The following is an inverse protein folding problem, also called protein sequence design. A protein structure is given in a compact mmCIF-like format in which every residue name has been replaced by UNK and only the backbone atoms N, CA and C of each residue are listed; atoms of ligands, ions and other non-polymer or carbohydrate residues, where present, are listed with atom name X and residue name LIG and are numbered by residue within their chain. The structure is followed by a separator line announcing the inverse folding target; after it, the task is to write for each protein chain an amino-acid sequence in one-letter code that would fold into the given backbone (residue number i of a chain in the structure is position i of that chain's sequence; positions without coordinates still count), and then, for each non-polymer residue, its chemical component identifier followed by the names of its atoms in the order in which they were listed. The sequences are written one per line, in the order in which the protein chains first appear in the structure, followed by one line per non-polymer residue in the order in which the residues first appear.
data_IF_066037174800
#
_entry.id   IF_066037174800
#
_cell.length_a   1.000
_cell.length_b   1.000
_cell.length_c   1.000
_cell.angle_alpha   90.00
_cell.angle_beta   90.00
_cell.angle_gamma   90.00
#
_symmetry.space_group_name_H-M   'P 1'
#
loop_
_entity.id
_entity.type
_entity.pdbx_description
1 polymer ?
#
# COMPACT_ATOMS: atom_id res chain seq x y z
N UNK A 1 10.59 1.01 17.66
CA UNK A 1 9.29 0.30 17.76
C UNK A 1 7.93 0.33 18.11
N UNK A 2 7.06 2.04 17.64
CA UNK A 2 6.26 2.42 17.53
C UNK A 2 5.08 2.27 16.37
N UNK A 3 6.16 2.46 15.01
CA UNK A 3 5.39 2.10 13.72
C UNK A 3 4.82 0.65 13.00
N UNK A 4 5.34 -0.47 13.55
CA UNK A 4 5.30 -1.53 13.28
C UNK A 4 3.82 -1.96 14.07
N UNK A 5 3.48 -1.48 15.15
CA UNK A 5 2.66 -1.43 16.32
C UNK A 5 1.26 -0.75 15.42
N UNK A 6 1.57 0.03 14.81
CA UNK A 6 0.45 1.18 14.20
C UNK A 6 -0.29 0.40 12.77
N UNK A 7 1.19 -0.05 12.09
CA UNK A 7 0.71 -0.96 10.56
C UNK A 7 -0.49 -1.78 11.14
N UNK A 8 -0.07 -2.85 12.13
CA UNK A 8 -1.07 -3.66 12.62
C UNK A 8 -1.94 -3.77 13.04
N UNK A 9 -2.45 -2.07 13.75
CA UNK A 9 -3.87 -2.22 13.61
C UNK A 9 -4.33 -1.20 12.85
N UNK A 10 -4.08 -1.21 11.70
CA UNK A 10 -5.09 -0.56 10.49
C UNK A 10 -5.44 -1.46 9.91
N UNK A 11 -4.53 -3.13 9.79
CA UNK A 11 -4.94 -4.12 8.97
C UNK A 11 -6.40 -4.74 10.06
N UNK A 12 -5.53 -4.46 11.14
CA UNK A 12 -6.99 -4.93 12.17
C UNK A 12 -8.44 -4.89 11.93
N UNK A 13 -7.73 -3.28 12.10
CA UNK A 13 -9.48 -2.33 12.06
C UNK A 13 -9.93 -2.76 10.65
N UNK A 14 -9.22 -2.88 9.56
CA UNK A 14 -10.05 -3.51 7.97
C UNK A 14 -10.50 -4.72 8.18
N UNK A 15 -10.14 -5.57 8.86
CA UNK A 15 -10.48 -7.45 9.24
C UNK A 15 -11.52 -7.39 10.47
N UNK A 16 -12.00 -6.22 11.34
CA UNK A 16 -12.47 -6.26 12.32
C UNK A 16 -13.85 -6.44 11.56
N UNK A 17 -14.48 -5.41 10.44
CA UNK A 17 -15.60 -5.16 10.70
C UNK A 17 -16.53 -6.48 9.90
N UNK A 18 -15.82 -7.85 9.53
CA UNK A 18 -16.88 -8.92 8.57
C UNK A 18 -15.95 -10.09 8.86
N UNK A 19 -15.86 -10.61 10.09
CA UNK A 19 -15.36 -12.47 10.24
C UNK A 19 -16.05 -13.49 9.14
N UNK A 20 -16.71 -12.85 8.47
CA UNK A 20 -16.93 -13.56 7.22
C UNK A 20 -16.12 -13.82 5.95
N UNK A 21 -15.18 -12.82 5.98
CA UNK A 21 -14.38 -12.92 4.44
C UNK A 21 -13.50 -13.49 4.66
N UNK A 22 -13.46 -14.76 3.73
CA UNK A 22 -11.80 -15.16 4.33
C UNK A 22 -11.05 -14.53 3.76
N UNK A 23 -9.30 -14.73 4.42
CA UNK A 23 -8.53 -13.81 4.14
C UNK A 23 -7.03 -14.79 4.46
N UNK A 24 -6.36 -14.25 3.86
CA UNK A 24 -4.97 -14.83 4.09
C UNK A 24 -3.59 -14.00 3.99
N UNK A 25 -2.68 -14.51 4.78
CA UNK A 25 -1.57 -13.39 5.26
C UNK A 25 -0.88 -13.67 4.16
N UNK A 26 -0.02 -12.47 3.50
CA UNK A 26 0.37 -12.70 2.49
C UNK A 26 2.09 -12.47 2.48
N UNK A 27 3.35 -12.90 2.38
CA UNK A 27 4.71 -12.31 2.70
C UNK A 27 5.12 -11.32 1.97
N UNK A 28 5.03 -10.47 3.29
CA UNK A 28 5.59 -9.55 2.68
C UNK A 28 7.23 -9.09 1.89
N UNK A 29 7.27 -8.86 0.22
CA UNK A 29 8.34 -9.13 -0.31
C UNK A 29 9.56 -7.62 0.39
N UNK A 30 10.81 -8.10 0.10
CA UNK A 30 11.78 -7.06 0.45
C UNK A 30 11.63 -5.81 0.06
N UNK A 31 11.17 -4.62 0.92
CA UNK A 31 10.97 -3.04 0.19
C UNK A 31 11.59 -2.05 0.40
N UNK A 32 12.12 -1.53 -0.21
CA UNK A 32 13.18 -0.07 -0.65
C UNK A 32 12.62 0.91 0.17
N UNK A 33 12.85 1.27 1.68
CA UNK A 33 12.75 2.46 2.53
C UNK A 33 10.99 2.32 2.86
N UNK A 34 10.59 1.20 2.67
CA UNK A 34 9.23 1.15 3.40
C UNK A 34 9.08 0.05 4.04
N UNK A 35 7.67 -0.12 4.93
CA UNK A 35 7.23 -1.25 5.25
C UNK A 35 6.29 -1.70 5.42
N UNK A 36 5.37 -2.90 5.01
CA UNK A 36 3.89 -3.01 4.22
C UNK A 36 3.53 -4.25 5.35
N UNK A 37 2.66 -4.55 5.40
CA UNK A 37 1.47 -5.84 5.44
C UNK A 37 0.76 -6.13 4.38
N UNK A 38 0.61 -7.40 4.04
CA UNK A 38 -0.27 -7.72 2.95
C UNK A 38 -1.38 -8.69 3.29
N UNK A 39 -2.27 -8.44 2.67
CA UNK A 39 -3.74 -9.69 3.34
C UNK A 39 -4.10 -9.67 1.98
N UNK A 40 -4.58 -11.11 1.40
CA UNK A 40 -5.43 -11.30 0.58
C UNK A 40 -6.49 -11.74 0.76
N UNK A 41 -7.82 -10.71 0.58
CA UNK A 41 -9.10 -11.28 0.53
C UNK A 41 -9.24 -11.90 -0.76
N UNK A 42 -9.90 -12.86 0.04
CA UNK A 42 -10.49 -13.99 -1.43
C UNK A 42 -12.25 -14.03 -1.33
N UNK A 43 -13.53 -13.73 -1.57
CA UNK A 43 -14.54 -13.45 -1.37
C UNK A 43 -14.90 -14.83 -1.92
N UNK A 44 -15.87 -15.30 -1.81
CA UNK A 44 -16.88 -16.46 -1.81
C UNK A 44 -16.98 -16.58 -3.71
N UNK A 45 -16.86 -15.87 -3.91
CA UNK A 45 -17.50 -15.37 -5.41
C UNK A 45 -16.89 -14.28 -5.99
N UNK A 46 -15.80 -14.35 -7.09
CA UNK A 46 -14.75 -13.37 -7.52
C UNK A 46 -13.44 -13.48 -7.26
N UNK A 47 -12.60 -12.80 -7.94
CA UNK A 47 -11.17 -12.07 -7.89
C UNK A 47 -11.02 -12.03 -6.31
N UNK A 48 -9.64 -12.80 -5.87
CA UNK A 48 -9.61 -12.07 -5.16
C UNK A 48 -8.49 -10.93 -4.93
N UNK A 49 -8.38 -9.87 -4.08
CA UNK A 49 -7.82 -8.71 -3.78
C UNK A 49 -7.19 -8.60 -3.09
N UNK A 50 -5.44 -8.38 -3.38
CA UNK A 50 -4.38 -7.86 -2.31
C UNK A 50 -5.03 -6.27 -1.91
N UNK A 51 -5.21 -6.36 -0.16
CA UNK A 51 -4.77 -5.39 0.32
C UNK A 51 -3.63 -5.28 1.28
N UNK A 52 -2.82 -4.08 0.67
CA UNK A 52 -1.12 -3.57 1.17
C UNK A 52 -1.72 -2.45 2.32
N UNK A 53 -1.41 -2.42 3.42
CA UNK A 53 -0.72 -1.40 4.43
C UNK A 53 0.74 -1.17 4.18
N UNK A 54 0.65 -0.12 3.85
CA UNK A 54 2.26 0.42 3.57
C UNK A 54 2.43 1.60 4.40
N UNK A 55 4.18 1.69 4.72
CA UNK A 55 4.63 2.81 5.50
C UNK A 55 5.92 3.04 4.69
N UNK A 56 5.80 4.33 3.86
CA UNK A 56 7.16 4.62 3.18
C UNK A 56 8.18 6.11 4.10
N UNK A 57 9.28 5.17 4.98
CA UNK A 57 9.70 6.18 5.30
C UNK A 57 10.41 7.77 5.43
N UNK A 58 10.01 8.86 5.94
CA UNK A 58 9.93 9.72 6.04
C UNK A 58 11.39 10.36 5.28
N UNK A 59 12.57 9.82 6.03
CA UNK A 59 13.85 10.52 5.89
C UNK A 59 14.44 9.18 4.31
N UNK A 60 14.20 8.58 4.13
CA UNK A 60 14.68 7.19 3.16
C UNK A 60 15.06 8.17 1.86
N UNK A 61 16.44 8.56 1.62
CA UNK A 61 16.69 8.72 0.17
C UNK A 61 16.66 8.13 -0.87
N UNK A 62 16.30 7.00 -0.49
CA UNK A 62 16.40 5.20 -1.60
C UNK A 62 15.01 5.01 -1.78
N UNK A 63 14.05 5.46 -1.48
CA UNK A 63 12.57 4.96 -2.29
C UNK A 63 12.33 4.82 -3.56
N UNK A 64 12.23 3.95 -4.25
CA UNK A 64 11.90 3.90 -5.66
C UNK A 64 10.52 3.16 -5.60
N UNK A 65 9.74 3.74 -5.90
CA UNK A 65 8.35 3.60 -5.88
C UNK A 65 8.01 2.87 -7.01
N UNK A 66 8.58 2.89 -8.07
CA UNK A 66 8.13 1.71 -9.40
C UNK A 66 9.17 0.62 -8.78
N UNK A 67 9.73 0.20 -8.27
CA UNK A 67 10.65 -0.71 -7.61
C UNK A 67 9.64 -1.97 -6.83
N UNK A 68 9.09 -0.85 -6.19
CA UNK A 68 8.39 -1.47 -4.76
C UNK A 68 7.04 -2.02 -6.08
N UNK A 69 6.38 -1.24 -6.60
CA UNK A 69 5.09 -1.43 -7.58
C UNK A 69 5.28 -2.48 -8.10
N UNK A 70 5.90 -2.83 -8.88
CA UNK A 70 6.77 -3.81 -9.82
C UNK A 70 7.00 -5.42 -9.10
N UNK A 71 7.30 -4.86 -7.58
CA UNK A 71 6.94 -6.41 -6.42
C UNK A 71 5.81 -6.68 -6.17
N UNK A 72 4.71 -5.51 -5.64
CA UNK A 72 2.99 -6.10 -5.92
C UNK A 72 3.07 -6.40 -6.76
N UNK A 73 2.73 -6.22 -7.92
CA UNK A 73 2.24 -6.59 -9.16
C UNK A 73 2.74 -8.12 -9.42
N UNK A 74 4.21 -8.69 -9.54
CA UNK A 74 4.60 -10.01 -9.41
C UNK A 74 4.15 -10.97 -8.47
N UNK A 75 3.24 -10.22 -7.75
CA UNK A 75 2.69 -11.11 -6.47
C UNK A 75 1.67 -11.85 -7.29
N UNK A 76 0.93 -11.23 -8.25
CA UNK A 76 -0.07 -11.61 -9.72
C UNK A 76 -1.33 -11.86 -8.83
N UNK A 77 -1.77 -10.60 -7.76
CA UNK A 77 -3.14 -10.31 -8.21
C UNK A 77 -3.66 -9.87 -8.62
N UNK A 78 -4.88 -10.40 -9.37
CA UNK A 78 -6.09 -9.49 -10.08
C UNK A 78 -6.44 -8.15 -9.57
N UNK A 79 -6.19 -7.73 -8.43
CA UNK A 79 -6.72 -6.30 -7.74
C UNK A 79 -5.75 -6.60 -6.69
N UNK A 80 -5.32 -4.84 -6.52
CA UNK A 80 -4.43 -4.61 -5.38
C UNK A 80 -5.12 -3.24 -5.10
N UNK A 81 -5.40 -3.18 -3.85
CA UNK A 81 -5.76 -2.06 -2.79
C UNK A 81 -4.02 -1.48 -1.94
N UNK A 82 -3.69 -0.54 -2.47
CA UNK A 82 -2.61 0.06 -1.68
C UNK A 82 -3.06 1.00 -0.93
N UNK A 83 -2.68 0.98 0.95
CA UNK A 83 -3.35 2.33 1.80
C UNK A 83 -2.00 1.97 2.47
N UNK A 84 -2.11 3.88 2.78
CA UNK A 84 -1.36 3.41 4.38
C UNK A 84 -0.39 5.39 4.16
N UNK A 85 0.83 5.71 4.70
CA UNK A 85 1.12 6.43 4.74
C UNK A 85 2.53 6.43 3.93
N UNK A 86 2.83 7.21 2.59
CA UNK A 86 3.72 7.74 1.76
C UNK A 86 4.38 8.43 1.98
N UNK A 87 4.11 9.49 3.26
CA UNK A 87 4.91 10.61 3.89
C UNK A 87 5.05 11.41 1.96
N UNK A 88 4.01 11.39 1.39
CA UNK A 88 4.49 12.33 0.18
C UNK A 88 3.03 13.17 0.51
N UNK A 89 3.64 14.70 -0.34
CA UNK A 89 2.58 15.93 0.06
C UNK A 89 2.07 16.63 -1.06
N UNK A 90 1.20 16.65 -1.85
CA UNK A 90 0.33 16.81 -2.90
C UNK A 90 -1.10 17.27 -2.95
N UNK A 91 -1.12 18.50 -3.43
CA UNK A 91 -2.30 19.15 -3.52
C UNK A 91 -3.87 18.23 -3.90
N UNK A 92 -3.45 16.86 -4.69
CA UNK A 92 -4.56 16.40 -5.54
C UNK A 92 -4.77 15.78 -3.89
N UNK A 93 -4.32 15.64 -2.85
CA UNK A 93 -4.94 14.97 -1.18
C UNK A 93 -4.77 15.35 -0.63
N UNK A 94 -5.15 17.01 -0.32
CA UNK A 94 -5.57 18.46 0.21
C UNK A 94 -4.32 18.47 1.65
N UNK A 95 -2.66 18.55 0.65
CA UNK A 95 -1.43 19.31 1.43
C UNK A 95 -1.59 20.70 0.98
N UNK A 96 -0.78 21.82 1.81
CA UNK A 96 -0.69 22.67 1.76
C UNK A 96 0.35 22.91 0.47
N UNK A 97 1.42 22.23 0.36
CA UNK A 97 2.39 22.05 -0.29
C UNK A 97 2.70 20.82 -1.45
N UNK A 98 3.03 20.63 -2.65
CA UNK A 98 4.03 19.52 -2.90
C UNK A 98 5.19 19.57 -2.41
N UNK A 99 5.33 17.68 -2.74
CA UNK A 99 7.20 17.25 -2.43
C UNK A 99 7.46 16.54 -4.17
N UNK A 100 8.81 16.62 -3.63
CA UNK A 100 9.22 15.16 -4.87
C UNK A 100 8.57 14.16 -4.96
N UNK A 101 8.09 13.41 -3.60
CA UNK A 101 7.44 12.41 -3.14
C UNK A 101 6.00 12.48 -3.87
N UNK A 102 5.31 13.45 -3.56
CA UNK A 102 4.47 13.66 -3.87
C UNK A 102 3.58 14.32 -5.44
N UNK A 103 4.27 14.25 -6.20
CA UNK A 103 4.47 14.66 -7.56
C UNK A 103 4.63 13.50 -8.41
N UNK A 104 6.00 12.88 -7.93
CA UNK A 104 6.30 11.13 -8.40
C UNK A 104 5.09 10.37 -8.21
N UNK A 105 3.97 10.22 -7.00
CA UNK A 105 2.90 9.28 -6.95
C UNK A 105 1.80 9.92 -7.47
N UNK A 106 1.99 11.13 -7.53
CA UNK A 106 0.24 11.90 -8.40
C UNK A 106 0.77 11.23 -9.95
N UNK A 107 2.26 11.19 -10.80
CA UNK A 107 2.46 10.65 -12.13
C UNK A 107 2.48 9.22 -12.42
N UNK A 108 2.45 8.53 -11.19
CA UNK A 108 2.08 6.55 -11.29
C UNK A 108 0.59 6.68 -11.34
N UNK A 109 -0.30 7.63 -10.07
CA UNK A 109 -1.63 7.21 -10.48
C UNK A 109 -2.61 7.64 -11.71
N UNK A 110 -1.77 8.65 -12.79
CA UNK A 110 -1.92 9.65 -14.02
C UNK A 110 -1.82 8.04 -15.32
N UNK A 111 -1.11 7.10 -15.12
CA UNK A 111 -0.87 6.23 -16.13
C UNK A 111 -2.06 5.15 -16.41
N UNK A 112 -3.43 5.31 -15.92
CA UNK A 112 -4.29 4.11 -15.98
C UNK A 112 -5.55 5.16 -16.74
N UNK A 113 -5.34 6.00 -17.84
CA UNK A 113 -6.49 6.41 -18.17
C UNK A 113 -6.10 7.02 -19.72
N UNK A 114 -6.23 6.22 -20.17
CA UNK A 114 -6.70 5.97 -21.44
C UNK A 114 -6.56 4.68 -22.07
#
# INVERSE_FOLDING_TARGET
MHTVTRLIEMVAVLFSFKNTIKHTRIPTPDLEGAEATLVALAPEKGDSTLITSLYVHGISSKISLTNNSDKFIALGFPSNIIVGDFNAKHFSWGCDFDNGRGIKLNLCTDHDVD
#
